data_IF_020254573447
#
_entry.id   IF_020254573447
#
_cell.length_a   1.000
_cell.length_b   1.000
_cell.length_c   1.000
_cell.angle_alpha   90.00
_cell.angle_beta   90.00
_cell.angle_gamma   90.00
#
_symmetry.space_group_name_H-M   'P 1'
#
loop_
_entity.id
_entity.type
_entity.pdbx_description
1 polymer ?
#
# COMPACT_ATOMS: atom_id res chain seq x y z
N UNK A 1 -9.75 7.43 -0.56
CA UNK A 1 -9.86 7.54 1.18
C UNK A 1 -11.46 6.75 1.20
N UNK A 2 -11.92 6.70 0.31
CA UNK A 2 -13.30 6.09 0.38
C UNK A 2 -14.61 6.70 0.91
N UNK A 3 -14.37 7.88 0.86
CA UNK A 3 -15.60 8.53 1.49
C UNK A 3 -16.89 9.25 0.73
N UNK A 4 -16.46 9.06 -0.44
CA UNK A 4 -17.57 9.02 -1.75
C UNK A 4 -17.74 7.83 -2.43
N UNK A 5 -17.67 6.44 -1.70
CA UNK A 5 -17.23 5.26 -2.13
C UNK A 5 -18.90 4.89 -1.92
N UNK A 6 -19.62 5.04 -1.63
CA UNK A 6 -20.89 4.62 -0.79
C UNK A 6 -21.75 5.37 -1.83
N UNK A 7 -21.51 6.38 -2.76
CA UNK A 7 -22.41 7.17 -3.65
C UNK A 7 -22.16 6.32 -5.26
N UNK A 8 -20.89 5.84 -5.29
CA UNK A 8 -20.13 5.88 -6.41
C UNK A 8 -20.06 4.60 -6.78
N UNK A 9 -20.48 3.53 -5.52
CA UNK A 9 -19.86 1.72 -6.05
C UNK A 9 -20.71 1.31 -7.29
N UNK A 10 -21.87 1.26 -7.21
CA UNK A 10 -22.51 1.08 -8.20
C UNK A 10 -22.34 1.37 -9.30
N UNK A 11 -22.03 2.74 -9.64
CA UNK A 11 -21.63 3.39 -10.92
C UNK A 11 -20.01 2.74 -11.47
N UNK A 12 -19.14 2.61 -10.13
CA UNK A 12 -17.94 2.16 -10.72
C UNK A 12 -17.65 1.08 -11.12
N UNK A 13 -18.12 -0.01 -10.49
CA UNK A 13 -18.55 -1.45 -10.92
C UNK A 13 -19.13 -1.43 -12.28
N UNK A 14 -20.04 -0.64 -12.86
CA UNK A 14 -20.98 -0.61 -13.94
C UNK A 14 -19.49 -0.56 -15.02
N UNK A 15 -18.71 0.41 -14.87
CA UNK A 15 -17.83 1.55 -15.56
C UNK A 15 -16.65 0.36 -15.59
N UNK A 16 -16.51 -1.09 -14.78
CA UNK A 16 -15.59 -2.03 -14.96
C UNK A 16 -14.57 -2.24 -14.28
N UNK A 17 -15.04 -1.29 -12.97
CA UNK A 17 -13.82 -1.29 -11.33
C UNK A 17 -13.76 -2.57 -11.08
N UNK A 18 -12.45 -2.91 -11.17
CA UNK A 18 -11.44 -4.31 -10.70
C UNK A 18 -11.92 -4.58 -9.44
N UNK A 19 -11.19 -3.35 -8.76
CA UNK A 19 -10.89 -3.33 -7.07
C UNK A 19 -10.70 -2.33 -6.55
N UNK A 20 -10.56 -1.89 -5.40
CA UNK A 20 -10.56 -0.79 -4.89
C UNK A 20 -9.42 -1.17 -3.76
N UNK A 21 -8.47 -0.07 -3.14
CA UNK A 21 -8.03 -0.13 -1.75
C UNK A 21 -8.31 1.19 -1.04
N UNK A 22 -8.63 1.14 0.09
CA UNK A 22 -9.31 1.98 0.70
C UNK A 22 -8.13 2.13 2.05
N UNK A 23 -7.99 3.21 2.39
CA UNK A 23 -6.85 3.50 4.12
C UNK A 23 -7.89 3.74 4.88
N UNK A 24 -7.34 3.04 6.10
CA UNK A 24 -8.30 3.64 6.96
C UNK A 24 -6.96 2.88 8.33
N UNK A 25 -6.83 4.15 8.97
CA UNK A 25 -5.72 3.91 9.79
C UNK A 25 -6.15 3.20 11.25
N UNK A 26 -7.23 4.08 11.73
CA UNK A 26 -8.44 3.70 12.85
C UNK A 26 -9.87 3.39 12.74
N UNK A 27 -10.05 2.81 13.90
CA UNK A 27 -11.49 2.82 13.92
C UNK A 27 -12.54 3.89 15.07
N UNK A 28 -11.31 4.86 16.11
CA UNK A 28 -11.95 5.55 16.52
C UNK A 28 -12.04 6.81 15.91
N UNK A 29 -13.19 7.20 16.34
CA UNK A 29 -13.38 8.83 15.75
C UNK A 29 -12.66 10.11 15.88
N UNK A 30 -12.07 9.84 17.08
CA UNK A 30 -11.00 10.95 17.55
C UNK A 30 -10.22 10.94 17.05
N UNK A 31 -9.60 9.82 16.80
CA UNK A 31 -7.90 9.43 16.49
C UNK A 31 -8.41 9.67 14.77
N UNK A 32 -9.18 9.26 14.23
CA UNK A 32 -9.89 9.48 13.21
C UNK A 32 -9.61 10.57 12.28
N UNK A 33 -10.40 11.80 13.02
CA UNK A 33 -10.17 13.35 13.25
C UNK A 33 -9.28 13.61 13.29
N UNK A 34 -8.39 13.26 14.50
CA UNK A 34 -6.97 13.46 14.59
C UNK A 34 -6.09 13.52 12.96
N UNK A 35 -5.91 12.39 13.23
CA UNK A 35 -5.04 11.75 11.59
C UNK A 35 -5.44 12.09 10.48
N UNK A 36 -6.76 12.17 10.34
CA UNK A 36 -7.05 12.99 8.73
C UNK A 36 -7.41 14.13 8.63
N UNK A 37 -8.08 15.23 9.52
CA UNK A 37 -8.25 16.52 9.99
C UNK A 37 -10.35 16.53 9.44
N UNK A 38 -10.66 15.50 9.29
CA UNK A 38 -11.92 15.27 8.95
C UNK A 38 -12.78 14.07 9.88
N UNK A 39 -13.88 14.39 10.09
CA UNK A 39 -15.07 13.52 10.98
C UNK A 39 -15.34 12.86 10.01
N UNK A 40 -15.08 11.57 9.12
CA UNK A 40 -15.81 11.09 7.92
C UNK A 40 -15.98 9.88 8.49
N UNK A 41 -15.26 8.79 9.18
CA UNK A 41 -15.21 7.79 9.61
C UNK A 41 -16.41 6.65 9.40
N UNK A 42 -17.60 7.29 9.43
CA UNK A 42 -18.34 6.51 9.16
C UNK A 42 -19.07 6.57 7.45
N UNK A 43 -18.79 7.33 6.98
CA UNK A 43 -19.09 7.85 5.69
C UNK A 43 -17.64 6.61 5.24
N UNK A 44 -16.15 6.55 5.24
CA UNK A 44 -15.64 5.53 4.84
C UNK A 44 -16.04 3.96 5.31
N UNK A 45 -16.44 3.53 6.13
CA UNK A 45 -17.09 2.68 6.89
C UNK A 45 -18.56 2.05 5.85
N UNK A 46 -19.13 3.39 5.37
CA UNK A 46 -20.28 2.87 4.54
C UNK A 46 -19.66 2.81 2.79
N UNK A 47 -18.99 3.30 2.53
CA UNK A 47 -17.96 3.57 1.73
C UNK A 47 -17.62 1.92 1.36
N UNK A 48 -16.56 1.33 2.36
CA UNK A 48 -16.55 -0.14 2.13
C UNK A 48 -17.52 -1.08 1.99
N UNK A 49 -18.48 -1.08 2.86
CA UNK A 49 -19.78 -2.21 2.74
C UNK A 49 -20.81 -1.63 1.45
N UNK A 50 -20.58 -0.60 1.17
CA UNK A 50 -20.99 -0.23 -0.25
C UNK A 50 -20.91 -1.43 -1.93
N UNK A 51 -19.26 -0.89 -1.04
CA UNK A 51 -18.67 -1.89 -2.33
C UNK A 51 -18.56 -3.35 -2.20
N UNK A 52 -18.58 -3.55 -1.08
CA UNK A 52 -19.12 -5.24 -1.17
C UNK A 52 -19.94 -5.34 -1.98
N UNK A 53 -21.54 -4.55 -1.14
CA UNK A 53 -22.49 -4.79 -1.85
C UNK A 53 -22.49 -4.94 -3.49
N UNK A 54 -21.93 -4.01 -3.83
CA UNK A 54 -21.81 -3.67 -5.46
C UNK A 54 -20.53 -4.95 -5.99
N UNK A 55 -20.37 -5.70 -5.15
CA UNK A 55 -19.24 -6.62 -5.69
C UNK A 55 -17.75 -6.61 -6.26
N UNK A 56 -17.29 -5.21 -5.40
CA UNK A 56 -16.11 -4.83 -6.03
C UNK A 56 -14.80 -5.16 -4.64
N UNK A 57 -14.08 -6.22 -4.96
CA UNK A 57 -13.14 -6.93 -4.14
C UNK A 57 -12.36 -5.49 -3.38
N UNK A 58 -12.61 -5.18 -2.03
CA UNK A 58 -11.91 -4.13 -1.35
C UNK A 58 -10.44 -4.67 -0.80
N UNK A 59 -9.65 -4.01 -0.37
CA UNK A 59 -8.26 -3.90 0.10
C UNK A 59 -8.22 -3.07 1.36
N UNK A 60 -7.80 -3.07 2.61
CA UNK A 60 -7.83 -1.54 3.92
C UNK A 60 -6.38 -1.67 3.30
N UNK A 61 -5.71 -0.42 3.75
CA UNK A 61 -4.42 -0.14 3.81
C UNK A 61 -4.43 0.70 4.98
N UNK A 62 -3.49 0.28 5.61
CA UNK A 62 -3.90 0.88 7.10
C UNK A 62 -1.95 1.19 7.24
N UNK A 63 -1.11 2.58 7.51
CA UNK A 63 -0.20 2.96 7.78
C UNK A 63 0.19 2.44 9.16
N UNK A 64 1.32 1.57 9.42
CA UNK A 64 2.30 0.95 10.66
C UNK A 64 2.98 2.47 11.34
N UNK A 65 2.26 3.09 12.67
CA UNK A 65 2.96 3.70 13.13
C UNK A 65 3.25 3.23 14.82
N UNK A 66 3.58 3.85 15.28
CA UNK A 66 3.71 3.08 16.90
C UNK A 66 2.81 2.92 18.06
N UNK A 67 1.48 3.80 17.92
CA UNK A 67 0.20 3.99 18.75
C UNK A 67 -0.72 3.16 17.91
N UNK A 68 -0.35 2.62 17.07
CA UNK A 68 -1.46 2.01 16.33
C UNK A 68 -2.31 0.85 16.98
N UNK A 69 -3.80 0.90 16.80
CA UNK A 69 -4.82 -0.42 17.56
C UNK A 69 -4.76 -0.80 16.29
N UNK A 70 -3.94 -2.04 15.89
CA UNK A 70 -3.89 -2.59 14.94
C UNK A 70 -4.95 -3.89 15.14
N UNK A 71 -4.77 -4.09 16.64
CA UNK A 71 -6.39 -5.27 16.71
C UNK A 71 -7.60 -5.24 16.23
N UNK A 72 -8.17 -3.65 16.67
CA UNK A 72 -9.18 -3.13 16.26
C UNK A 72 -9.62 -3.33 14.91
N UNK A 73 -8.17 -3.15 13.78
CA UNK A 73 -8.18 -2.54 12.35
C UNK A 73 -8.57 -4.45 12.44
N UNK A 74 -7.85 -5.26 12.64
CA UNK A 74 -7.66 -7.27 12.74
C UNK A 74 -9.26 -7.38 12.42
N UNK A 75 -9.40 -7.09 13.89
CA UNK A 75 -11.01 -7.78 14.35
C UNK A 75 -11.87 -6.93 13.42
N UNK A 76 -11.71 -5.88 12.54
CA UNK A 76 -12.76 -5.13 11.90
C UNK A 76 -12.76 -5.96 10.27
N UNK A 77 -11.79 -6.02 9.82
CA UNK A 77 -10.90 -7.12 8.24
C UNK A 77 -12.01 -8.02 8.95
N UNK A 78 -11.46 -9.10 9.75
CA UNK A 78 -12.18 -10.28 9.83
C UNK A 78 -13.10 -10.73 9.81
N UNK A 79 -14.41 -9.60 10.47
CA UNK A 79 -15.42 -9.81 10.96
C UNK A 79 -15.94 -9.48 9.55
N UNK A 80 -15.60 -8.38 8.68
CA UNK A 80 -16.10 -8.25 7.36
C UNK A 80 -15.23 -8.99 6.04
N UNK A 81 -14.61 -9.69 6.47
CA UNK A 81 -13.60 -10.85 5.47
C UNK A 81 -13.15 -9.41 4.58
N UNK A 82 -12.70 -8.92 5.28
CA UNK A 82 -11.44 -7.89 3.57
C UNK A 82 -10.15 -8.06 4.27
N UNK A 83 -8.84 -8.09 3.24
CA UNK A 83 -7.87 -8.26 3.35
C UNK A 83 -7.04 -6.94 4.03
N UNK A 84 -6.30 -6.80 4.84
CA UNK A 84 -5.52 -5.90 5.72
C UNK A 84 -3.98 -6.27 4.83
N UNK A 85 -3.45 -4.72 4.54
CA UNK A 85 -2.24 -4.34 4.20
C UNK A 85 -1.77 -2.98 5.64
N UNK A 86 -0.51 -3.94 5.85
CA UNK A 86 -0.32 -2.87 7.16
C UNK A 86 1.28 -2.34 6.65
N UNK A 87 1.57 -1.29 6.06
CA UNK A 87 2.65 -0.56 5.28
C UNK A 87 3.62 0.12 6.54
N UNK A 88 4.23 -0.14 6.18
CA UNK A 88 5.57 0.61 7.29
C UNK A 88 5.59 2.35 6.96
N UNK A 89 5.27 2.92 8.27
CA UNK A 89 5.64 4.45 7.69
C UNK A 89 6.96 5.03 6.86
N UNK A 90 7.00 5.98 5.96
CA UNK A 90 7.96 6.45 5.55
C UNK A 90 7.55 7.69 5.98
N UNK A 91 9.27 8.28 6.09
CA UNK A 91 9.70 10.23 6.72
C UNK A 91 9.26 10.72 5.31
N UNK A 92 8.13 10.80 4.84
CA UNK A 92 7.45 11.57 3.63
C UNK A 92 6.23 11.94 4.49
N UNK A 93 6.17 13.78 4.24
CA UNK A 93 5.58 14.67 4.81
C UNK A 93 5.05 14.62 5.97
N UNK A 94 3.81 14.71 6.37
CA UNK A 94 3.48 14.34 7.77
C UNK A 94 4.49 12.98 8.59
N UNK A 95 4.35 12.31 7.76
CA UNK A 95 5.09 10.55 8.05
C UNK A 95 6.44 10.90 9.12
N UNK A 96 7.23 12.27 9.11
CA UNK A 96 8.39 12.27 9.23
C UNK A 96 8.52 12.71 10.93
N UNK A 97 7.10 12.91 10.94
CA UNK A 97 6.82 13.73 12.30
C UNK A 97 6.52 12.14 13.30
N UNK A 98 6.10 11.00 13.01
CA UNK A 98 5.70 9.90 13.51
C UNK A 98 6.47 8.99 13.52
N UNK A 99 7.23 8.22 14.46
CA UNK A 99 7.77 7.02 14.79
C UNK A 99 7.15 5.36 14.04
N UNK A 100 7.47 4.62 13.02
CA UNK A 100 7.32 4.57 12.27
C UNK A 100 7.42 2.46 13.06
N UNK A 101 6.36 1.75 13.29
CA UNK A 101 6.13 0.62 13.80
C UNK A 101 7.66 -0.29 12.49
N UNK A 102 7.92 -1.33 12.92
CA UNK A 102 8.27 -2.50 12.69
C UNK A 102 7.08 -3.69 12.03
N UNK A 103 7.34 -3.89 10.87
CA UNK A 103 6.50 -5.04 10.20
C UNK A 103 6.25 -6.22 10.60
N UNK A 104 7.64 -6.17 11.30
CA UNK A 104 8.29 -7.83 11.70
C UNK A 104 7.89 -7.96 12.81
N UNK A 105 7.36 -7.20 13.45
CA UNK A 105 7.47 -7.20 15.20
C UNK A 105 6.21 -7.18 15.20
N UNK A 106 5.67 -6.77 14.34
CA UNK A 106 3.21 -6.33 14.28
C UNK A 106 3.56 -7.92 13.74
N UNK A 107 3.96 -8.78 13.01
CA UNK A 107 3.74 -9.99 12.69
C UNK A 107 3.98 -10.97 13.44
N UNK A 108 4.57 -10.82 14.34
CA UNK A 108 5.04 -11.71 15.79
C UNK A 108 3.85 -11.83 16.57
N UNK A 109 3.15 -10.14 17.40
CA UNK A 109 2.66 -10.14 17.70
C UNK A 109 0.82 -10.53 17.69
N UNK A 110 1.06 -10.73 16.33
CA UNK A 110 -0.12 -11.30 15.13
C UNK A 110 -0.36 -12.57 15.48
N UNK A 111 1.21 -13.30 15.34
CA UNK A 111 1.18 -14.64 15.25
C UNK A 111 1.09 -14.72 17.08
N UNK A 112 1.22 -14.12 18.19
CA UNK A 112 0.45 -14.89 19.46
C UNK A 112 -0.28 -14.67 19.56
N UNK A 113 -1.20 -13.98 18.84
CA UNK A 113 -2.80 -13.70 18.86
C UNK A 113 -3.39 -14.31 18.16
N UNK A 114 -3.01 -14.98 16.97
CA UNK A 114 -4.32 -15.38 16.42
C UNK A 114 -3.13 -16.80 15.80
N UNK A 115 -2.24 -17.28 16.15
CA UNK A 115 -1.65 -18.63 15.89
C UNK A 115 -0.59 -18.31 14.67
N UNK A 116 0.49 -19.24 14.95
CA UNK A 116 1.72 -19.07 14.30
C UNK A 116 1.15 -19.72 12.59
N UNK A 117 1.77 -18.85 11.46
CA UNK A 117 1.47 -19.29 10.11
C UNK A 117 2.38 -20.34 9.84
N UNK A 118 3.25 -20.73 10.28
CA UNK A 118 4.09 -22.31 9.88
C UNK A 118 3.20 -23.35 10.54
N UNK A 119 2.40 -23.10 11.46
CA UNK A 119 1.63 -24.45 11.61
C UNK A 119 0.39 -24.97 10.65
N UNK A 120 -0.09 -23.59 10.19
CA UNK A 120 -1.74 -23.58 9.18
C UNK A 120 -1.40 -23.54 8.02
N UNK A 121 0.00 -23.16 7.32
CA UNK A 121 -0.52 -23.33 6.31
C UNK A 121 0.81 -23.56 5.23
N UNK A 122 1.59 -24.16 4.70
CA UNK A 122 2.46 -24.39 3.47
C UNK A 122 1.61 -23.43 2.74
N UNK A 123 1.88 -22.70 1.74
CA UNK A 123 1.35 -21.76 1.12
C UNK A 123 1.57 -22.96 0.21
N UNK A 124 0.94 -23.63 -0.60
CA UNK A 124 1.17 -24.82 -1.65
C UNK A 124 1.36 -24.02 -3.04
N UNK A 125 2.81 -23.51 -3.85
CA UNK A 125 2.36 -23.68 -4.95
C UNK A 125 2.01 -24.66 -5.81
N UNK A 126 1.45 -24.13 -7.04
CA UNK A 126 1.10 -25.38 -8.08
C UNK A 126 2.06 -26.53 -8.39
N UNK A 127 2.66 -26.28 -7.72
CA UNK A 127 3.88 -27.46 -7.91
C UNK A 127 4.39 -28.26 -6.79
N UNK A 128 3.77 -27.94 -5.74
CA UNK A 128 4.29 -28.44 -4.60
C UNK A 128 5.15 -28.76 -3.50
N UNK A 129 5.77 -27.23 -3.91
CA UNK A 129 7.31 -27.41 -3.06
C UNK A 129 6.73 -26.27 -1.50
N UNK A 130 6.76 -27.07 -0.61
CA UNK A 130 6.80 -26.40 1.25
C UNK A 130 7.43 -25.71 1.20
N UNK A 131 6.81 -24.02 1.07
CA UNK A 131 7.47 -22.97 1.96
C UNK A 131 7.86 -23.41 3.56
N UNK A 132 8.39 -22.81 4.20
CA UNK A 132 8.32 -22.72 5.23
C UNK A 132 8.81 -21.26 5.46
N UNK A 133 7.43 -20.52 6.41
CA UNK A 133 7.07 -18.91 6.43
C UNK A 133 7.99 -18.55 7.28
N UNK A 134 9.63 -18.17 7.27
CA UNK A 134 10.75 -17.57 8.17
C UNK A 134 10.25 -16.25 7.82
N UNK A 135 10.05 -15.38 9.41
CA UNK A 135 9.73 -14.34 9.55
C UNK A 135 10.79 -13.39 9.04
N UNK A 136 11.81 -13.82 8.45
CA UNK A 136 13.25 -13.41 8.46
C UNK A 136 13.21 -12.92 7.02
N UNK A 137 12.43 -13.41 6.41
CA UNK A 137 11.74 -13.58 4.79
C UNK A 137 10.63 -12.71 4.64
N UNK A 138 10.56 -11.11 5.19
CA UNK A 138 9.49 -10.51 4.69
C UNK A 138 9.77 -9.79 3.50
N UNK A 139 11.27 -10.33 3.05
CA UNK A 139 11.43 -10.09 1.87
C UNK A 139 10.79 -9.81 0.49
N UNK A 140 10.64 -8.89 0.01
CA UNK A 140 9.83 -9.19 -1.54
C UNK A 140 10.45 -10.47 -2.57
N UNK A 141 9.72 -11.82 -2.66
CA UNK A 141 10.43 -12.42 -3.51
C UNK A 141 9.12 -12.31 -4.71
N UNK A 142 9.71 -12.64 -5.87
CA UNK A 142 8.66 -12.84 -7.11
C UNK A 142 7.83 -14.13 -6.99
N UNK A 143 8.42 -15.21 -6.48
CA UNK A 143 7.55 -15.95 -6.19
C UNK A 143 6.39 -16.34 -5.22
N UNK A 144 6.73 -14.81 -4.31
CA UNK A 144 5.55 -14.46 -3.44
C UNK A 144 4.57 -14.19 -4.14
N UNK A 145 4.36 -13.80 -5.32
CA UNK A 145 3.91 -12.59 -6.03
C UNK A 145 2.58 -13.60 -6.68
N UNK A 146 2.57 -15.05 -6.97
CA UNK A 146 2.42 -15.82 -7.93
C UNK A 146 1.13 -15.95 -6.97
N UNK A 147 0.36 -15.96 -6.50
CA UNK A 147 -1.14 -15.80 -5.91
C UNK A 147 -1.45 -14.92 -6.93
N UNK A 148 -2.64 -14.74 -7.65
CA UNK A 148 -2.85 -14.05 -8.99
C UNK A 148 -4.43 -12.79 -8.36
N UNK A 149 -4.33 -13.37 -6.97
CA UNK A 149 -5.64 -13.02 -6.04
C UNK A 149 -5.25 -11.59 -5.53
N UNK A 150 -4.62 -11.18 -5.24
CA UNK A 150 -3.79 -9.99 -4.78
C UNK A 150 -3.52 -8.94 -5.59
N UNK A 151 -2.83 -8.86 -6.65
CA UNK A 151 -2.40 -8.01 -7.75
C UNK A 151 -1.11 -8.10 -7.33
N UNK A 152 -0.43 -7.16 -8.64
CA UNK A 152 1.02 -6.69 -8.59
C UNK A 152 1.52 -6.20 -7.60
N UNK A 153 1.04 -6.35 -6.46
CA UNK A 153 1.74 -4.64 -5.34
C UNK A 153 2.85 -5.46 -4.23
N UNK A 154 3.51 -4.49 -3.75
CA UNK A 154 4.82 -4.87 -2.90
C UNK A 154 4.84 -5.87 -1.52
N UNK A 155 3.29 -6.17 -1.54
CA UNK A 155 2.87 -6.97 -0.07
C UNK A 155 3.19 -7.88 -0.08
N UNK A 156 3.90 -8.77 0.79
CA UNK A 156 3.86 -10.16 1.07
C UNK A 156 2.60 -10.63 2.24
N UNK A 157 1.52 -11.55 1.54
CA UNK A 157 0.43 -11.91 2.00
C UNK A 157 0.77 -13.18 3.06
N UNK A 158 0.05 -13.31 4.07
CA UNK A 158 0.22 -14.14 5.15
C UNK A 158 -1.27 -14.88 5.53
N UNK A 159 -1.43 -16.26 5.72
CA UNK A 159 -3.01 -16.78 6.27
C UNK A 159 -2.56 -16.72 7.60
N UNK A 160 -3.03 -16.67 8.81
CA UNK A 160 -3.04 -16.44 10.28
C UNK A 160 -4.56 -17.45 10.94
N UNK A 161 -3.91 -18.66 11.59
CA UNK A 161 -5.01 -19.28 11.71
C UNK A 161 -6.14 -19.46 12.59
N UNK A 162 -6.05 -17.91 13.16
CA UNK A 162 -7.35 -17.36 13.82
C UNK A 162 -8.01 -16.24 13.21
N UNK A 163 -7.96 -15.82 11.90
CA UNK A 163 -7.90 -15.11 10.82
C UNK A 163 -8.96 -15.99 9.69
N UNK A 164 -9.95 -15.14 9.48
CA UNK A 164 -10.30 -15.62 7.82
C UNK A 164 -10.12 -15.02 6.72
N UNK A 165 -9.33 -13.96 6.77
CA UNK A 165 -8.86 -13.27 5.64
C UNK A 165 -7.24 -13.23 5.68
N UNK A 166 -6.99 -12.64 4.51
CA UNK A 166 -5.39 -12.01 4.21
C UNK A 166 -4.79 -11.02 4.67
N UNK A 167 -3.88 -11.15 5.52
CA UNK A 167 -3.01 -9.92 6.07
C UNK A 167 -1.86 -9.40 5.02
N UNK A 168 -1.58 -8.51 4.91
CA UNK A 168 -0.25 -8.20 3.63
C UNK A 168 0.19 -7.30 4.57
N UNK A 169 1.80 -7.12 4.39
CA UNK A 169 2.68 -6.48 4.97
C UNK A 169 3.69 -5.46 3.56
N UNK A 170 3.43 -4.44 3.86
CA UNK A 170 4.73 -3.67 2.90
C UNK A 170 5.46 -3.06 4.06
N UNK A 171 6.82 -3.99 4.04
CA UNK A 171 7.67 -3.51 4.48
C UNK A 171 8.62 -2.17 3.80
N UNK A 172 8.20 -1.02 3.81
CA UNK A 172 9.04 -0.09 2.66
C UNK A 172 10.57 0.51 3.73
N UNK A 173 10.70 0.27 5.30
CA UNK A 173 11.99 0.74 5.36
C UNK A 173 12.88 -0.55 5.65
N UNK A 174 12.36 -1.44 6.44
CA UNK A 174 13.34 -2.70 6.69
C UNK A 174 13.41 -3.88 5.47
N UNK A 175 12.61 -3.83 4.61
CA UNK A 175 12.54 -4.79 3.93
C UNK A 175 12.70 -4.51 2.32
N UNK A 176 13.70 -3.67 2.15
CA UNK A 176 13.67 -2.30 0.67
C UNK A 176 13.38 -3.96 -0.55
N UNK A 177 12.07 -3.49 -1.16
CA UNK A 177 11.19 -3.90 -2.46
C UNK A 177 12.05 -3.50 -3.78
N UNK A 178 13.10 -2.60 -3.57
CA UNK A 178 12.97 -1.55 -4.20
C UNK A 178 13.39 -2.17 -5.74
N UNK A 179 14.40 -3.23 -5.91
CA UNK A 179 15.22 -4.16 -7.17
C UNK A 179 13.62 -4.66 -7.64
N UNK A 180 12.65 -4.77 -7.56
CA UNK A 180 11.21 -5.34 -7.71
C UNK A 180 10.21 -4.29 -8.15
N UNK A 181 10.44 -2.92 -7.41
CA UNK A 181 9.35 -1.70 -7.79
C UNK A 181 9.36 -1.46 -8.96
N UNK A 182 8.23 -1.57 -9.39
CA UNK A 182 7.20 -1.35 -10.44
C UNK A 182 6.87 0.35 -10.60
N UNK A 183 6.81 0.80 -9.02
CA UNK A 183 6.21 2.22 -9.49
C UNK A 183 6.49 3.23 -9.87
N UNK A 184 5.69 3.83 -10.79
CA UNK A 184 5.81 5.44 -11.13
C UNK A 184 4.40 6.30 -10.29
N UNK A 185 4.51 7.61 -9.99
CA UNK A 185 3.73 8.82 -10.23
C UNK A 185 3.15 9.36 -11.01
N UNK A 186 2.37 9.34 -11.36
CA UNK A 186 1.54 10.89 -12.13
C UNK A 186 0.89 11.87 -10.88
N UNK A 187 1.73 12.72 -11.09
CA UNK A 187 1.18 14.30 -9.70
C UNK A 187 -0.23 14.91 -10.95
N UNK A 188 -0.95 15.63 -9.84
CA UNK A 188 -2.15 17.00 -10.66
C UNK A 188 -1.25 17.87 -11.75
N UNK A 189 -0.64 17.73 -11.55
CA UNK A 189 0.42 19.22 -12.47
C UNK A 189 1.19 18.20 -12.98
N UNK A 190 0.79 16.86 -13.82
CA UNK A 190 1.76 16.19 -14.79
C UNK A 190 3.15 16.02 -14.64
N UNK A 191 3.81 15.86 -13.20
CA UNK A 191 5.22 15.62 -13.10
C UNK A 191 5.10 14.28 -12.81
N UNK A 192 5.78 13.70 -13.57
CA UNK A 192 6.41 11.90 -13.45
C UNK A 192 7.29 11.74 -12.42
N UNK A 193 6.87 11.17 -11.14
CA UNK A 193 7.79 10.96 -10.64
C UNK A 193 8.39 9.15 -10.51
N UNK A 194 9.32 9.21 -10.20
CA UNK A 194 9.91 7.75 -10.50
C UNK A 194 10.18 6.81 -8.86
N UNK A 195 10.52 7.57 -8.07
CA UNK A 195 10.68 7.43 -6.47
C UNK A 195 9.99 8.26 -5.82
N UNK A 196 9.87 7.62 -4.38
CA UNK A 196 8.78 8.51 -3.53
C UNK A 196 9.56 9.23 -2.59
N UNK A 197 11.12 8.95 -2.33
CA UNK A 197 12.12 9.16 -2.17
C UNK A 197 13.06 10.73 -2.28
N UNK A 198 12.73 10.71 -3.68
CA UNK A 198 13.44 11.51 -4.79
C UNK A 198 12.70 12.66 -5.61
N UNK A 199 13.07 13.84 -5.29
CA UNK A 199 12.75 14.98 -6.13
C UNK A 199 12.30 14.16 -8.02
N UNK A 200 13.44 13.77 -7.93
CA UNK A 200 13.49 13.27 -9.59
C UNK A 200 12.79 12.67 -9.78
N UNK A 201 12.51 13.21 -11.48
CA UNK A 201 11.20 13.01 -12.31
C UNK A 201 11.31 13.85 -13.83
N UNK A 202 10.34 13.75 -14.36
CA UNK A 202 9.70 14.56 -15.25
C UNK A 202 8.70 15.32 -15.50
N UNK A 203 8.45 16.54 -16.17
CA UNK A 203 7.49 17.16 -16.48
C UNK A 203 6.45 17.20 -17.64
N UNK A 204 5.45 15.87 -17.55
CA UNK A 204 5.13 15.45 -18.88
C UNK A 204 4.54 16.05 -19.75
N UNK A 205 3.49 17.77 -18.88
CA UNK A 205 2.60 18.45 -19.24
C UNK A 205 4.18 19.49 -20.54
N UNK A 206 5.15 20.06 -19.51
CA UNK A 206 6.17 20.85 -20.14
C UNK A 206 6.41 20.05 -22.10
N UNK A 207 6.58 18.54 -21.78
CA UNK A 207 6.90 18.03 -22.80
C UNK A 207 5.87 17.82 -23.61
N UNK A 208 4.64 17.84 -23.31
CA UNK A 208 3.56 17.57 -24.29
C UNK A 208 3.57 18.72 -24.85
N UNK A 209 3.76 19.83 -24.21
CA UNK A 209 2.79 21.29 -24.55
C UNK A 209 4.23 21.98 -25.55
N UNK A 210 5.73 21.32 -25.97
CA UNK A 210 7.24 21.68 -27.03
C UNK A 210 6.13 21.31 -27.82
N UNK A 211 6.45 22.38 -28.82
CA UNK A 211 5.76 22.19 -30.64
C UNK A 211 7.50 21.77 -30.53
N UNK A 212 8.66 22.20 -30.71
CA UNK A 212 9.69 21.86 -31.01
C UNK A 212 10.00 20.41 -30.45
N UNK A 213 9.49 19.75 -30.12
CA UNK A 213 10.05 18.57 -29.87
C UNK A 213 9.72 17.25 -30.68
N UNK A 214 11.48 16.65 -30.48
CA UNK A 214 11.39 15.80 -31.39
C UNK A 214 11.76 13.96 -31.11
N UNK A 215 11.43 13.76 -29.71
CA UNK A 215 10.93 12.74 -29.26
C UNK A 215 9.49 12.64 -29.11
N UNK A 216 8.86 11.23 -29.01
CA UNK A 216 8.02 11.24 -28.54
C UNK A 216 7.28 11.09 -26.89
N UNK A 217 6.06 11.24 -26.43
CA UNK A 217 6.15 11.36 -24.98
C UNK A 217 6.62 9.71 -24.57
N UNK A 218 6.51 8.73 -25.39
CA UNK A 218 6.80 7.33 -24.83
C UNK A 218 8.32 7.31 -24.92
N UNK A 219 8.94 7.50 -25.45
CA UNK A 219 10.20 7.95 -25.48
C UNK A 219 10.65 8.48 -24.54
N UNK A 220 10.41 9.59 -24.14
CA UNK A 220 10.95 10.51 -23.17
C UNK A 220 10.36 9.60 -21.34
N UNK A 221 8.78 9.03 -21.58
CA UNK A 221 8.86 8.17 -20.30
C UNK A 221 9.93 7.09 -19.84
N UNK A 222 10.01 6.28 -21.17
CA UNK A 222 10.61 4.91 -21.60
C UNK A 222 12.07 5.36 -20.55
N UNK A 223 13.01 6.61 -20.77
CA UNK A 223 14.05 7.18 -20.45
C UNK A 223 14.20 7.81 -18.90
N UNK A 224 13.33 7.87 -19.10
CA UNK A 224 12.88 8.98 -17.66
C UNK A 224 12.57 7.62 -16.70
N UNK A 225 11.88 6.16 -16.83
CA UNK A 225 11.97 5.22 -15.76
C UNK A 225 13.15 4.19 -16.23
N UNK A 226 14.17 4.51 -16.90
CA UNK A 226 15.38 3.92 -16.66
C UNK A 226 16.27 4.62 -16.32
N UNK A 227 15.95 5.68 -15.83
CA UNK A 227 16.43 6.83 -14.80
C UNK A 227 16.22 6.60 -13.37
N UNK A 228 15.30 5.55 -13.24
CA UNK A 228 14.66 5.04 -11.94
C UNK A 228 16.08 4.77 -10.74
N UNK A 229 15.96 5.44 -9.78
CA UNK A 229 16.94 4.98 -8.66
C UNK A 229 16.71 3.48 -8.23
N UNK A 230 17.58 2.61 -7.88
CA UNK A 230 18.29 1.81 -7.80
C UNK A 230 17.28 1.32 -6.61
N UNK A 231 17.54 1.87 -5.35
CA UNK A 231 16.81 2.07 -3.93
C UNK A 231 16.76 3.29 -3.86
N UNK A 232 15.96 3.31 -2.67
CA UNK A 232 15.38 4.37 -1.83
C UNK A 232 16.47 4.50 -0.85
N UNK A 233 16.59 6.21 0.28
CA UNK A 233 17.57 6.41 0.92
C UNK A 233 16.92 6.46 2.68
N UNK A 234 15.55 6.16 2.76
CA UNK A 234 14.93 6.26 3.51
C UNK A 234 15.16 6.65 5.12
N UNK A 235 16.38 5.85 5.18
CA UNK A 235 17.19 5.37 6.10
C UNK A 235 18.03 6.73 6.71
N UNK A 236 18.30 7.23 5.57
CA UNK A 236 19.03 8.36 5.69
C UNK A 236 18.42 9.42 5.31
N UNK A 237 17.61 10.11 6.51
CA UNK A 237 16.49 11.59 5.77
C UNK A 237 17.44 12.52 5.38
N UNK A 238 18.39 12.63 6.16
CA UNK A 238 19.35 13.88 4.65
C UNK A 238 19.42 13.73 3.48
N UNK A 239 19.35 12.64 2.83
CA UNK A 239 19.99 12.21 1.57
C UNK A 239 18.26 12.58 0.72
N UNK A 240 17.59 12.56 1.46
CA UNK A 240 16.12 12.65 0.54
C UNK A 240 15.96 13.92 0.45
N UNK A 241 14.98 14.16 -1.17
CA UNK A 241 15.53 15.07 -1.72
C UNK A 241 14.05 15.36 -1.81
N UNK A 242 12.65 14.50 -1.56
CA UNK A 242 11.77 14.83 -1.81
C UNK A 242 11.30 15.47 -0.30
N UNK A 243 10.32 16.15 -0.60
CA UNK A 243 10.15 17.54 0.81
C UNK A 243 8.46 17.97 0.04
N UNK A 244 7.78 17.35 -0.69
CA UNK A 244 6.24 17.00 -0.67
C UNK A 244 5.28 16.50 -0.14
N UNK A 245 4.23 16.66 0.65
CA UNK A 245 3.64 15.90 1.31
C UNK A 245 2.75 14.64 0.36
N UNK A 246 2.27 13.77 0.58
CA UNK A 246 1.80 12.40 0.31
C UNK A 246 1.00 13.00 -0.72
N UNK A 247 0.14 13.77 -0.27
CA UNK A 247 -0.87 14.34 -0.99
C UNK A 247 -0.62 14.97 -2.56
N UNK A 248 0.10 15.89 -2.34
CA UNK A 248 1.07 16.31 -3.42
C UNK A 248 1.54 15.27 -4.58
N UNK A 249 2.35 14.34 -4.47
CA UNK A 249 3.25 13.12 -4.91
C UNK A 249 2.65 12.36 -5.28
N UNK A 250 1.15 12.11 -5.12
CA UNK A 250 -0.11 10.99 -5.98
C UNK A 250 0.18 10.03 -4.98
N UNK A 251 -0.17 10.20 -3.85
CA UNK A 251 -0.48 9.19 -2.74
C UNK A 251 -1.95 9.64 -2.17
#
# INVERSE_FOLDING_TARGET
NGVLLAEYAKALKEAGLDSVNVSLDTLDETEFQRLTGRDELNAVLAGINAAKEAQIPVKINTVHYQHLDWKSILDYTNRVQIPVRFIEMMPIGYGAAYTGGSNEELFRQIEECYGNVSEAGTVRSREGKKYSADIRDLSYTEEKQQSGKHGAGPAAYYRFPGLNMDVGFISAMHHKFCRSCNRIRLTSEGYLKLCLCYEKGIDLRAVLRDPGRKQTLQEVMKEAIFEKPAEHCFEQVSEMTEHNAMVRIGG
#
